data_IF_068729503466
#
_entry.id   IF_068729503466
#
_cell.length_a   1.000
_cell.length_b   1.000
_cell.length_c   1.000
_cell.angle_alpha   90.00
_cell.angle_beta   90.00
_cell.angle_gamma   90.00
#
_symmetry.space_group_name_H-M   'P 1'
#
loop_
_entity.id
_entity.type
_entity.pdbx_description
1 polymer ?
#
# COMPACT_ATOMS: atom_id res chain seq x y z
N UNK A 1 -27.13 -11.93 17.43
CA UNK A 1 -26.61 -12.19 18.64
C UNK A 1 -25.40 -10.80 18.94
N UNK A 2 -25.45 -10.83 20.67
CA UNK A 2 -24.45 -9.66 21.03
C UNK A 2 -23.19 -9.59 21.31
N UNK A 3 -22.28 -8.63 21.11
CA UNK A 3 -21.01 -8.51 20.88
C UNK A 3 -20.30 -8.55 22.36
N UNK A 4 -19.07 -9.47 22.91
CA UNK A 4 -18.87 -9.92 23.89
C UNK A 4 -17.59 -8.75 23.92
N UNK A 5 -17.46 -7.50 24.64
CA UNK A 5 -16.31 -6.56 24.52
C UNK A 5 -15.46 -7.10 25.97
N UNK A 6 -15.79 -8.05 26.91
CA UNK A 6 -14.52 -8.08 27.99
C UNK A 6 -13.45 -9.39 27.51
N UNK A 7 -13.54 -9.84 25.79
CA UNK A 7 -12.58 -10.42 25.44
C UNK A 7 -11.78 -10.00 24.35
N UNK A 8 -11.82 -8.81 24.11
CA UNK A 8 -11.37 -7.99 22.99
C UNK A 8 -9.95 -8.62 22.78
N UNK A 9 -10.06 -9.03 21.42
CA UNK A 9 -8.21 -9.10 20.73
C UNK A 9 -7.79 -7.91 20.34
N UNK A 10 -7.17 -7.38 21.75
CA UNK A 10 -6.26 -5.52 21.41
C UNK A 10 -5.36 -5.67 20.20
N UNK A 11 -4.98 -6.68 19.95
CA UNK A 11 -3.96 -6.29 19.09
C UNK A 11 -4.30 -6.36 17.59
N UNK A 12 -5.78 -7.47 17.46
CA UNK A 12 -6.44 -7.30 16.03
C UNK A 12 -7.29 -6.19 15.85
N UNK A 13 -7.43 -5.19 17.36
CA UNK A 13 -8.34 -3.92 17.16
C UNK A 13 -7.73 -2.68 17.10
N UNK A 14 -6.24 -3.08 17.33
CA UNK A 14 -5.13 -1.75 16.97
C UNK A 14 -4.62 -2.01 15.63
N UNK A 15 -4.13 -3.05 15.31
CA UNK A 15 -4.06 -3.39 13.56
C UNK A 15 -5.00 -2.88 12.87
N UNK A 16 -6.05 -3.49 13.06
CA UNK A 16 -7.27 -2.63 11.93
C UNK A 16 -7.95 -1.22 12.32
N UNK A 17 -7.39 -0.78 13.26
CA UNK A 17 -7.67 0.95 14.05
C UNK A 17 -6.47 1.32 12.89
N UNK A 18 -5.50 0.82 12.87
CA UNK A 18 -4.18 1.80 12.11
C UNK A 18 -4.41 1.50 10.51
N UNK A 19 -5.13 0.42 10.03
CA UNK A 19 -5.33 0.07 8.92
C UNK A 19 -6.73 1.09 8.29
N UNK A 20 -7.65 1.37 9.36
CA UNK A 20 -8.93 2.43 8.96
C UNK A 20 -8.18 3.92 8.80
N UNK A 21 -6.99 4.26 9.32
CA UNK A 21 -6.63 5.34 9.53
C UNK A 21 -5.93 5.51 8.97
N UNK A 22 -5.24 4.57 8.25
CA UNK A 22 -4.54 4.72 7.00
C UNK A 22 -5.31 5.20 5.85
N UNK A 23 -6.45 4.09 5.42
CA UNK A 23 -7.15 4.60 4.19
C UNK A 23 -7.93 5.83 4.08
N UNK A 24 -8.26 6.31 5.70
CA UNK A 24 -9.02 7.49 6.06
C UNK A 24 -8.10 8.40 5.78
N UNK A 25 -7.02 8.35 5.72
CA UNK A 25 -5.44 9.41 5.31
C UNK A 25 -5.54 9.56 4.31
N UNK A 26 -5.33 8.79 3.07
CA UNK A 26 -4.97 8.24 1.85
C UNK A 26 -5.96 8.51 0.84
N UNK A 27 -6.24 9.63 0.12
CA UNK A 27 -7.32 9.79 -0.83
C UNK A 27 -7.17 8.75 -1.72
N UNK A 28 -5.59 7.92 -2.45
CA UNK A 28 -5.45 7.39 -3.35
C UNK A 28 -6.51 5.34 -3.32
N UNK A 29 -6.73 5.69 -1.86
CA UNK A 29 -7.47 4.20 -1.47
C UNK A 29 -9.04 4.48 -1.62
N UNK A 30 -9.67 5.56 -1.74
CA UNK A 30 -10.82 6.05 -1.50
C UNK A 30 -11.30 6.80 -3.01
N UNK A 31 -10.59 6.62 -3.91
CA UNK A 31 -11.06 6.71 -5.65
C UNK A 31 -12.85 6.37 -5.85
N UNK A 32 -12.81 7.53 -6.12
CA UNK A 32 -14.50 7.65 -6.23
C UNK A 32 -14.45 6.39 -8.14
N UNK A 33 -13.69 6.91 -9.36
CA UNK A 33 -13.67 6.37 -10.06
C UNK A 33 -12.74 5.19 -9.69
N UNK A 34 -12.58 4.24 -11.21
CA UNK A 34 -11.53 3.10 -11.38
C UNK A 34 -10.35 3.59 -12.11
N UNK A 35 -9.19 2.86 -11.67
CA UNK A 35 -7.77 2.76 -12.44
C UNK A 35 -8.08 2.30 -13.81
N UNK A 36 -7.67 3.32 -14.81
CA UNK A 36 -7.56 2.80 -16.17
C UNK A 36 -6.14 2.36 -16.77
N UNK A 37 -4.97 2.47 -16.04
CA UNK A 37 -3.78 2.13 -16.58
C UNK A 37 -3.42 3.54 -17.49
N UNK A 38 -4.06 4.55 -17.13
CA UNK A 38 -3.50 5.36 -18.03
C UNK A 38 -2.25 6.47 -17.47
N UNK A 39 -1.06 6.62 -18.04
CA UNK A 39 -0.24 7.26 -18.24
C UNK A 39 -0.15 8.59 -18.04
N UNK A 40 0.13 9.03 -16.79
CA UNK A 40 0.35 10.52 -16.85
C UNK A 40 1.35 11.26 -17.71
N UNK A 41 1.54 12.48 -17.18
CA UNK A 41 2.90 12.98 -18.34
C UNK A 41 3.74 12.79 -18.27
N UNK A 42 4.36 12.34 -17.16
CA UNK A 42 5.94 11.69 -17.62
C UNK A 42 6.09 10.40 -17.03
N UNK A 43 4.98 9.31 -18.04
CA UNK A 43 4.53 7.90 -18.27
C UNK A 43 4.63 7.45 -17.19
N UNK A 44 4.03 7.59 -16.11
CA UNK A 44 3.68 6.70 -14.52
C UNK A 44 2.20 6.21 -14.97
N UNK A 45 1.75 5.42 -15.03
CA UNK A 45 0.18 4.53 -15.06
C UNK A 45 -0.08 5.09 -13.64
N UNK A 46 -1.29 4.93 -13.84
CA UNK A 46 -2.76 5.38 -12.68
C UNK A 46 -1.94 3.71 -11.76
N UNK A 47 -2.06 2.72 -12.16
CA UNK A 47 -1.90 1.42 -12.04
C UNK A 47 -0.85 0.54 -12.81
N UNK A 48 -0.14 0.21 -11.78
CA UNK A 48 1.11 -0.85 -12.52
C UNK A 48 0.94 -2.38 -11.69
N UNK A 49 0.61 -3.06 -12.54
CA UNK A 49 0.49 -4.62 -11.73
C UNK A 49 1.65 -5.38 -12.00
N UNK A 50 2.18 -6.11 -11.34
CA UNK A 50 4.01 -6.33 -11.37
C UNK A 50 3.96 -8.26 -10.85
N UNK A 51 4.80 -8.74 -11.40
CA UNK A 51 5.33 -10.18 -11.13
C UNK A 51 6.13 -9.52 -9.92
N UNK A 52 6.28 -10.92 -9.23
CA UNK A 52 7.22 -10.71 -7.65
C UNK A 52 8.72 -9.76 -8.51
N UNK A 53 9.07 -10.29 -9.70
CA UNK A 53 10.71 -9.84 -10.08
C UNK A 53 10.54 -8.52 -10.22
N UNK A 54 9.44 -7.96 -10.15
CA UNK A 54 9.19 -6.40 -10.65
C UNK A 54 8.97 -5.76 -12.21
N UNK A 55 8.79 -7.06 -12.90
CA UNK A 55 8.43 -6.85 -14.39
C UNK A 55 6.68 -6.60 -14.22
N UNK A 56 6.55 -5.95 -15.28
CA UNK A 56 4.73 -5.50 -15.33
C UNK A 56 4.02 -7.22 -15.73
N UNK A 57 3.18 -7.12 -14.91
CA UNK A 57 2.33 -8.38 -15.51
C UNK A 57 1.61 -7.87 -17.40
N UNK A 58 2.24 -9.46 -17.90
CA UNK A 58 1.05 -9.15 -19.26
C UNK A 58 0.20 -10.01 -19.56
N UNK A 59 -0.75 -10.22 -20.41
CA UNK A 59 -2.24 -11.12 -20.37
C UNK A 59 -1.87 -12.78 -20.11
N UNK A 60 -0.86 -12.95 -20.43
CA UNK A 60 -0.76 -14.93 -20.41
C UNK A 60 -0.12 -15.15 -19.03
N UNK A 61 0.49 -14.00 -17.92
CA UNK A 61 0.61 -14.01 -16.91
C UNK A 61 -0.76 -14.68 -15.82
N UNK A 62 -2.26 -13.83 -16.34
CA UNK A 62 -3.31 -13.80 -15.28
C UNK A 62 -3.92 -15.28 -15.72
N UNK A 63 -3.91 -15.66 -16.98
CA UNK A 63 -4.55 -17.07 -16.65
C UNK A 63 -3.26 -17.85 -16.15
N UNK A 64 -2.04 -17.78 -15.86
CA UNK A 64 -1.77 -19.25 -15.18
C UNK A 64 -1.70 -19.16 -13.86
N UNK A 65 -1.88 -20.18 -13.48
CA UNK A 65 -2.35 -20.54 -11.94
C UNK A 65 -1.35 -20.93 -11.48
N UNK A 66 0.64 -20.36 -11.47
CA UNK A 66 1.86 -19.88 -11.27
C UNK A 66 1.55 -19.03 -10.84
N UNK A 67 1.17 -17.74 -10.73
CA UNK A 67 1.19 -15.91 -9.91
C UNK A 67 0.41 -16.37 -8.79
N UNK A 68 0.89 -16.83 -8.17
CA UNK A 68 0.22 -16.98 -6.92
C UNK A 68 0.14 -15.19 -6.09
N UNK A 69 1.58 -14.90 -6.24
CA UNK A 69 1.92 -13.37 -5.59
C UNK A 69 2.06 -12.39 -6.63
N UNK A 70 1.61 -11.09 -6.25
CA UNK A 70 1.78 -9.86 -7.32
C UNK A 70 2.07 -8.72 -6.44
N UNK A 71 3.21 -7.56 -6.98
CA UNK A 71 2.78 -6.32 -6.65
C UNK A 71 1.74 -5.38 -7.39
N UNK A 72 1.26 -4.41 -6.83
CA UNK A 72 0.34 -3.93 -7.04
C UNK A 72 0.86 -1.90 -6.62
N UNK A 73 1.46 -1.55 -8.00
CA UNK A 73 1.89 0.38 -7.89
C UNK A 73 0.74 1.00 -7.89
N UNK A 74 0.46 1.65 -7.22
CA UNK A 74 -0.84 2.55 -7.50
C UNK A 74 -0.01 4.09 -7.31
N UNK A 75 -0.33 5.11 -8.23
CA UNK A 75 0.14 6.46 -8.01
C UNK A 75 -1.00 7.19 -7.49
N UNK A 76 -0.20 7.80 -6.61
CA UNK A 76 -1.08 9.04 -5.95
C UNK A 76 -1.26 10.70 -6.63
N UNK A 77 -0.31 10.45 -7.55
CA UNK A 77 -0.36 11.90 -8.67
C UNK A 77 -1.12 11.63 -9.44
N UNK A 78 -1.56 10.30 -9.87
CA UNK A 78 -2.75 10.18 -11.29
C UNK A 78 -4.06 9.95 -10.97
N UNK A 79 -4.86 10.33 -9.49
CA UNK A 79 -5.83 10.53 -9.48
C UNK A 79 -6.83 11.11 -10.18
N UNK A 80 -7.92 10.01 -10.89
CA UNK A 80 -8.33 10.81 -11.99
C UNK A 80 -10.27 11.61 -10.72
N UNK A 81 -10.58 12.61 -11.67
CA UNK A 81 -11.75 13.15 -11.08
C UNK A 81 -11.56 14.07 -9.95
N UNK A 82 -12.10 15.42 -9.92
CA UNK A 82 -11.87 16.54 -9.05
C UNK A 82 -12.83 15.92 -8.06
N UNK A 83 -11.93 16.87 -6.59
CA UNK A 83 -12.55 16.68 -5.66
C UNK A 83 -14.10 17.90 -5.59
N UNK A 84 -14.37 18.01 -4.42
CA UNK A 84 -15.75 17.99 -3.72
C UNK A 84 -15.52 19.57 -4.70
N UNK A 85 -14.99 20.15 -4.60
CA UNK A 85 -14.72 21.61 -4.70
C UNK A 85 -14.12 22.19 -6.09
N UNK A 86 -13.99 21.16 -6.90
CA UNK A 86 -13.54 21.10 -7.91
C UNK A 86 -11.73 20.95 -8.15
N UNK A 87 -11.10 20.95 -7.05
CA UNK A 87 -9.63 20.49 -6.58
C UNK A 87 -8.89 19.27 -7.33
N UNK A 88 -7.98 19.85 -7.71
CA UNK A 88 -6.92 18.11 -8.14
C UNK A 88 -6.82 17.51 -6.93
N UNK A 89 -7.14 16.19 -6.80
CA UNK A 89 -6.37 14.93 -5.52
C UNK A 89 -5.50 14.74 -6.27
N UNK A 90 -4.29 14.82 -4.91
CA UNK A 90 -3.24 14.02 -4.96
C UNK A 90 -2.79 13.68 -3.90
N UNK A 91 -1.61 12.53 -4.04
CA UNK A 91 -1.67 11.69 -2.43
C UNK A 91 -0.31 11.28 -2.59
N UNK A 92 0.41 10.31 -1.94
CA UNK A 92 1.47 9.57 -1.89
C UNK A 92 0.71 8.40 -2.83
N UNK A 93 1.89 8.07 -3.68
CA UNK A 93 1.83 6.53 -4.05
C UNK A 93 2.66 5.27 -3.70
N UNK A 94 2.11 4.51 -3.80
CA UNK A 94 2.28 3.21 -3.13
C UNK A 94 2.55 2.10 -3.86
N UNK A 95 2.74 1.01 -3.27
CA UNK A 95 3.43 -0.33 -3.76
C UNK A 95 2.91 -1.62 -2.80
N UNK A 96 2.20 -2.00 -3.03
CA UNK A 96 1.52 -3.44 -2.43
C UNK A 96 2.04 -4.79 -2.86
N UNK A 97 2.62 -5.13 -2.09
CA UNK A 97 3.19 -6.87 -2.57
C UNK A 97 2.01 -7.47 -1.70
N UNK A 98 1.65 -8.81 -2.52
CA UNK A 98 0.67 -9.67 -2.17
C UNK A 98 1.22 -11.26 -2.19
N UNK A 99 1.40 -11.52 -1.06
CA UNK A 99 1.55 -13.03 -1.05
C UNK A 99 0.64 -13.76 -0.48
N UNK A 100 -0.23 -14.45 -1.15
CA UNK A 100 -1.61 -15.23 -0.38
C UNK A 100 -1.25 -16.77 -0.56
N UNK A 101 0.36 -17.06 -0.95
CA UNK A 101 0.64 -18.07 -1.18
C UNK A 101 0.98 -19.25 0.51
N UNK A 102 1.00 -20.21 0.60
CA UNK A 102 1.82 -20.78 1.39
C UNK A 102 3.54 -20.66 1.45
N UNK A 103 4.12 -20.05 0.53
CA UNK A 103 5.70 -19.92 0.97
C UNK A 103 5.87 -18.72 0.92
N UNK A 104 7.44 -18.18 1.36
CA UNK A 104 7.67 -17.29 1.44
C UNK A 104 7.92 -16.38 -0.40
N UNK A 105 7.65 -15.68 -0.57
CA UNK A 105 8.15 -15.03 -2.04
C UNK A 105 9.18 -13.56 -1.82
N UNK A 106 10.25 -13.91 -2.88
CA UNK A 106 10.62 -12.68 -3.18
C UNK A 106 10.64 -11.84 -3.66
N UNK A 107 10.25 -10.35 -3.54
CA UNK A 107 9.69 -9.33 -4.31
C UNK A 107 10.76 -8.84 -4.47
N UNK A 108 11.28 -8.12 -5.57
CA UNK A 108 12.09 -7.07 -6.20
C UNK A 108 11.28 -5.64 -6.92
N UNK A 109 11.75 -4.98 -5.67
CA UNK A 109 11.01 -3.54 -5.99
C UNK A 109 11.48 -2.93 -6.99
N UNK A 110 10.45 -2.00 -7.90
CA UNK A 110 10.64 -1.50 -8.67
C UNK A 110 11.43 -0.57 -8.44
N UNK A 111 11.96 -0.02 -10.06
CA UNK A 111 13.26 1.35 -10.10
C UNK A 111 12.26 2.38 -11.49
N UNK A 112 12.95 3.20 -12.09
CA UNK A 112 12.78 3.87 -12.30
C UNK A 112 11.16 5.36 -12.06
N UNK A 113 10.35 4.76 -13.22
CA UNK A 113 9.08 5.61 -13.48
C UNK A 113 8.39 5.43 -12.51
N UNK A 114 8.65 4.15 -11.33
CA UNK A 114 7.45 3.27 -10.84
C UNK A 114 7.99 4.13 -9.47
N UNK A 115 9.47 4.28 -8.81
CA UNK A 115 9.77 5.47 -7.86
C UNK A 115 11.71 4.48 -8.10
N UNK A 116 12.37 5.02 -7.09
CA UNK A 116 13.75 4.92 -6.58
C UNK A 116 14.03 4.53 -5.22
N UNK A 117 13.13 5.13 -4.29
CA UNK A 117 12.85 4.19 -3.30
C UNK A 117 11.67 3.91 -2.35
N UNK A 118 11.42 3.08 -1.24
CA UNK A 118 10.76 2.79 -0.99
C UNK A 118 10.33 2.44 0.64
N UNK A 119 9.59 3.18 1.56
CA UNK A 119 9.35 2.97 2.93
C UNK A 119 8.01 2.57 3.26
N UNK A 120 8.96 1.31 3.92
CA UNK A 120 7.47 0.71 4.88
C UNK A 120 6.94 1.18 5.53
N UNK A 121 5.15 0.98 5.15
CA UNK A 121 4.31 1.70 6.27
C UNK A 121 3.37 0.23 6.82
N UNK A 122 2.84 -0.91 6.32
CA UNK A 122 2.25 -1.91 6.83
C UNK A 122 3.12 -3.06 6.24
N UNK A 123 2.95 -3.92 7.29
CA UNK A 123 3.36 -5.39 6.88
C UNK A 123 2.37 -6.24 7.84
N UNK A 124 1.38 -7.29 7.36
CA UNK A 124 0.61 -7.73 8.32
C UNK A 124 1.86 -9.45 8.87
N UNK A 125 3.23 -9.40 8.59
CA UNK A 125 3.70 -10.47 9.01
C UNK A 125 3.86 -9.95 10.50
N UNK A 126 4.48 -8.86 10.60
CA UNK A 126 5.17 -8.07 11.81
C UNK A 126 4.33 -8.27 13.00
N UNK A 127 4.54 -8.68 13.69
CA UNK A 127 4.13 -8.68 15.13
C UNK A 127 4.28 -7.38 16.26
N UNK A 128 2.75 -7.20 16.58
CA UNK A 128 2.71 -5.76 16.78
C UNK A 128 3.97 -4.94 17.99
N UNK A 129 5.02 -4.91 17.36
CA UNK A 129 5.95 -3.94 18.27
C UNK A 129 5.06 -2.78 18.81
N UNK A 130 4.10 -2.70 19.90
CA UNK A 130 4.15 -1.64 20.55
C UNK A 130 3.66 -0.42 19.50
N UNK A 131 3.03 0.06 18.51
CA UNK A 131 3.27 0.68 18.02
C UNK A 131 1.61 1.83 18.22
N UNK A 132 1.96 2.55 18.92
CA UNK A 132 1.18 3.54 20.18
C UNK A 132 0.59 4.35 18.87
N UNK A 133 -0.79 3.69 18.31
CA UNK A 133 -1.56 5.02 17.75
C UNK A 133 -1.65 5.97 18.43
N UNK A 134 -0.33 7.22 18.49
CA UNK A 134 -1.06 8.49 18.47
C UNK A 134 -2.00 9.09 17.73
N UNK A 135 -3.55 8.25 18.13
CA UNK A 135 -4.65 9.09 17.80
C UNK A 135 -4.40 11.01 17.63
N UNK A 136 -3.45 11.48 16.95
CA UNK A 136 -3.72 12.77 16.48
C UNK A 136 -5.28 12.80 15.91
N UNK A 137 -5.91 13.13 16.60
CA UNK A 137 -7.80 13.79 16.40
C UNK A 137 -7.27 15.35 15.90
N UNK A 138 -7.14 15.38 14.91
CA UNK A 138 -6.87 17.08 14.43
C UNK A 138 -8.21 17.21 13.14
N UNK A 139 -8.93 17.69 13.90
CA UNK A 139 -10.45 18.27 13.57
C UNK A 139 -10.04 19.56 13.13
N UNK A 140 -9.08 19.86 11.47
CA UNK A 140 -8.76 20.66 10.36
C UNK A 140 -7.84 20.36 9.65
N UNK A 141 -8.61 20.77 8.65
CA UNK A 141 -8.05 20.57 7.31
C UNK A 141 -6.61 20.82 7.43
N UNK A 142 -5.55 19.44 7.40
CA UNK A 142 -4.77 19.20 6.19
C UNK A 142 -4.25 18.22 6.66
N UNK A 143 -3.28 17.18 5.80
CA UNK A 143 -3.24 15.67 5.12
C UNK A 143 -2.59 15.01 6.73
N UNK A 144 -3.11 14.63 7.70
CA UNK A 144 -2.96 14.38 9.01
C UNK A 144 -2.26 13.03 8.63
N UNK A 145 -0.84 12.94 8.27
CA UNK A 145 0.27 12.11 8.14
C UNK A 145 0.01 10.50 8.82
N UNK A 146 -0.07 9.48 8.50
CA UNK A 146 -0.16 8.54 9.17
C UNK A 146 1.76 8.42 9.44
N UNK A 147 2.13 8.42 10.74
CA UNK A 147 3.43 8.69 11.03
C UNK A 147 4.11 7.22 10.42
N UNK A 148 4.33 6.96 9.81
CA UNK A 148 5.54 5.70 9.42
C UNK A 148 6.52 5.66 10.62
N UNK A 149 6.48 4.68 10.62
CA UNK A 149 7.72 4.46 12.28
C UNK A 149 9.28 5.05 11.46
N UNK A 150 9.70 6.12 12.48
CA UNK A 150 10.31 7.04 12.07
C UNK A 150 11.72 6.29 11.87
N UNK A 151 11.84 5.29 12.13
CA UNK A 151 12.95 4.34 12.21
C UNK A 151 12.99 3.36 11.16
N UNK A 152 11.92 3.93 10.36
CA UNK A 152 11.43 2.58 8.78
C UNK A 152 12.84 2.71 7.84
N UNK A 153 13.33 2.07 7.59
CA UNK A 153 14.67 2.18 7.01
C UNK A 153 14.46 2.17 5.14
N UNK A 154 14.86 3.33 4.30
CA UNK A 154 14.61 3.91 3.39
C UNK A 154 15.05 2.67 1.89
N UNK A 155 14.13 1.70 1.51
CA UNK A 155 14.58 0.93 1.15
C UNK A 155 14.45 1.11 -0.72
N UNK A 156 16.07 1.08 -1.33
CA UNK A 156 16.64 1.29 -2.34
C UNK A 156 15.89 0.34 -3.36
N UNK A 157 15.40 1.38 -4.79
CA UNK A 157 14.74 0.56 -5.65
C UNK A 157 15.83 -0.62 -6.14
N UNK A 158 14.99 -2.01 -6.38
CA UNK A 158 15.71 -3.33 -7.06
C UNK A 158 16.38 -4.35 -5.96
N UNK A 159 16.34 -3.60 -4.05
CA UNK A 159 15.95 -4.57 -3.37
C UNK A 159 14.92 -5.75 -3.61
N UNK A 160 15.83 -6.86 -2.79
CA UNK A 160 14.54 -7.97 -3.03
C UNK A 160 14.51 -7.99 -1.62
N UNK A 161 12.46 -7.98 -1.43
CA UNK A 161 12.35 -8.00 -0.29
C UNK A 161 11.13 -9.58 0.08
N UNK A 162 11.88 -10.37 1.15
CA UNK A 162 11.16 -11.56 1.02
C UNK A 162 9.67 -11.44 1.62
N UNK A 163 8.69 -11.59 1.01
CA UNK A 163 7.23 -11.70 2.06
C UNK A 163 6.74 -13.28 1.81
N UNK A 164 6.75 -12.90 4.13
CA UNK A 164 5.85 -14.51 4.29
C UNK A 164 5.03 -15.01 3.66
N UNK A 165 4.50 -16.34 3.56
CA UNK A 165 3.55 -16.82 3.20
C UNK A 165 1.91 -16.17 3.96
N UNK A 166 0.90 -16.24 3.50
CA UNK A 166 -0.02 -15.45 4.05
C UNK A 166 -0.11 -13.88 4.20
N UNK A 167 0.77 -13.33 3.86
CA UNK A 167 1.37 -11.86 4.19
C UNK A 167 1.33 -11.19 2.97
N UNK A 168 1.01 -9.01 3.66
CA UNK A 168 0.56 -8.65 2.99
C UNK A 168 1.79 -7.41 3.17
N UNK A 169 2.09 -6.90 2.37
CA UNK A 169 3.29 -5.33 2.48
C UNK A 169 2.81 -4.04 1.81
N UNK A 170 2.53 -3.03 2.53
CA UNK A 170 2.35 -1.70 1.94
C UNK A 170 3.61 -0.93 1.93
N UNK A 171 4.10 -0.35 1.37
CA UNK A 171 5.23 0.46 0.92
C UNK A 171 4.79 1.75 0.36
N UNK A 172 5.10 2.46 0.91
CA UNK A 172 4.86 4.01 0.20
C UNK A 172 6.47 4.62 -0.45
N UNK A 173 6.59 5.11 -1.69
CA UNK A 173 7.14 5.76 -2.54
C UNK A 173 8.24 6.83 -2.11
N UNK A 174 9.31 7.03 -1.45
CA UNK A 174 10.05 7.98 -1.38
C UNK A 174 9.87 9.15 -1.75
#
# INVERSE_FOLDING_TARGET
SWIDWSHVDEELLNFTSRVVALRAAHPVFRRRLFFTGATDSFGVPDIAWLRPDGNSMGDDDWGTATVRALAVFINGQAIIGPGPRGEQIEDDSFLLLLNPGNEDVDFTLPDGQLGEGWMPVLDTADAPANAHVAAAVAVTGNAAGVTTDPDAELLPAKTVRPVLAHSTVLLRRA
#
